data_IF_599248720236
#
_entry.id   IF_599248720236
#
_cell.length_a   1.000
_cell.length_b   1.000
_cell.length_c   1.000
_cell.angle_alpha   90.00
_cell.angle_beta   90.00
_cell.angle_gamma   90.00
#
_symmetry.space_group_name_H-M   'P 1'
#
loop_
_entity.id
_entity.type
_entity.pdbx_description
1 polymer ?
#
# COMPACT_ATOMS: atom_id res chain seq x y z
N UNK A 1 -42.43 57.50 -36.14
CA UNK A 1 -41.27 58.16 -36.09
C UNK A 1 -40.05 56.85 -35.23
N UNK A 2 -39.42 56.49 -35.59
CA UNK A 2 -37.94 55.68 -35.01
C UNK A 2 -37.64 55.98 -33.46
N UNK A 3 -37.43 55.16 -32.70
CA UNK A 3 -36.46 55.13 -31.87
C UNK A 3 -36.49 53.61 -30.82
N UNK A 4 -35.60 52.72 -31.97
CA UNK A 4 -35.09 51.60 -30.72
C UNK A 4 -34.34 52.05 -29.98
N UNK A 5 -34.05 51.55 -28.70
CA UNK A 5 -33.49 50.97 -27.80
C UNK A 5 -33.42 49.69 -27.20
N UNK A 6 -32.51 49.11 -27.55
CA UNK A 6 -32.22 47.41 -27.05
C UNK A 6 -31.30 48.10 -25.83
N UNK A 7 -32.07 47.18 -24.92
CA UNK A 7 -31.31 46.63 -23.83
C UNK A 7 -31.53 45.56 -22.98
N UNK A 8 -30.83 44.56 -23.74
CA UNK A 8 -30.60 43.52 -23.30
C UNK A 8 -29.64 43.50 -21.68
N UNK A 9 -29.82 43.26 -21.15
CA UNK A 9 -29.09 43.67 -20.19
C UNK A 9 -29.05 42.37 -19.43
N UNK A 10 -28.04 41.69 -20.32
CA UNK A 10 -27.16 40.30 -20.26
C UNK A 10 -26.67 40.38 -18.61
N UNK A 11 -27.71 39.79 -17.28
CA UNK A 11 -26.92 39.69 -16.20
C UNK A 11 -26.07 38.19 -15.61
N UNK A 12 -24.98 38.69 -16.80
CA UNK A 12 -23.60 37.65 -16.31
C UNK A 12 -23.85 37.34 -14.95
N UNK A 13 -24.09 36.68 -14.23
CA UNK A 13 -23.77 36.17 -12.72
C UNK A 13 -22.62 35.21 -12.97
N UNK A 14 -21.48 34.87 -12.57
CA UNK A 14 -20.97 34.20 -12.61
C UNK A 14 -20.79 33.07 -11.96
N UNK A 15 -21.85 32.39 -11.74
CA UNK A 15 -22.31 31.25 -10.69
C UNK A 15 -20.75 30.22 -10.92
N UNK A 16 -19.61 30.74 -10.39
CA UNK A 16 -18.25 29.96 -10.50
C UNK A 16 -18.73 29.42 -8.85
N UNK A 17 -20.09 28.41 -8.94
CA UNK A 17 -19.81 27.45 -7.75
C UNK A 17 -18.93 26.53 -8.53
N UNK A 18 -17.93 26.51 -7.29
CA UNK A 18 -16.55 25.97 -7.12
C UNK A 18 -17.56 24.42 -6.80
N UNK A 19 -17.88 23.49 -7.72
CA UNK A 19 -17.49 21.99 -7.91
C UNK A 19 -16.29 21.44 -7.02
N UNK A 20 -15.20 21.90 -6.10
CA UNK A 20 -14.29 21.17 -5.48
C UNK A 20 -15.06 19.77 -5.46
N UNK A 21 -14.37 19.06 -6.31
CA UNK A 21 -14.83 17.64 -6.62
C UNK A 21 -13.95 17.41 -5.01
N UNK A 22 -14.39 17.09 -4.12
CA UNK A 22 -13.82 16.11 -3.29
C UNK A 22 -13.12 14.57 -3.74
N UNK A 23 -12.42 14.10 -4.60
CA UNK A 23 -12.32 13.25 -5.37
C UNK A 23 -12.10 12.30 -3.94
N UNK A 24 -12.69 11.35 -3.69
CA UNK A 24 -12.74 10.57 -2.63
C UNK A 24 -11.41 9.25 -2.97
N UNK A 25 -10.15 9.83 -2.11
CA UNK A 25 -9.23 9.38 -2.26
C UNK A 25 -9.35 7.52 -1.83
N UNK A 26 -8.75 6.60 -2.97
CA UNK A 26 -8.99 5.44 -3.08
C UNK A 26 -8.70 4.90 -1.26
N UNK A 27 -8.06 3.68 -1.52
CA UNK A 27 -7.33 2.83 -0.36
C UNK A 27 -6.17 3.19 -0.80
N UNK A 28 -4.99 3.22 0.17
CA UNK A 28 -3.53 3.80 0.03
C UNK A 28 -3.20 2.88 1.21
N UNK A 29 -1.48 2.40 1.03
CA UNK A 29 -1.30 1.39 1.87
C UNK A 29 -0.14 2.21 2.20
N UNK A 30 0.30 2.50 3.67
CA UNK A 30 1.77 3.16 4.04
C UNK A 30 2.34 2.13 5.17
N UNK A 31 2.97 1.68 5.03
CA UNK A 31 3.95 0.68 5.44
C UNK A 31 4.93 1.54 6.44
N UNK A 32 5.86 1.17 8.13
CA UNK A 32 6.19 1.71 8.74
C UNK A 32 7.59 1.92 7.99
N UNK A 33 8.19 0.33 7.20
CA UNK A 33 9.36 -0.16 6.85
C UNK A 33 9.07 -1.14 5.53
N UNK A 34 9.72 -1.02 4.44
CA UNK A 34 9.76 -1.95 4.09
C UNK A 34 10.74 -3.12 3.49
N UNK A 35 12.07 -2.64 4.33
CA UNK A 35 13.29 -3.18 4.43
C UNK A 35 13.38 -4.22 5.78
N UNK A 36 13.59 -4.97 5.99
CA UNK A 36 13.95 -5.82 7.37
C UNK A 36 15.13 -6.20 7.07
N UNK A 37 16.08 -6.47 8.19
CA UNK A 37 17.79 -7.07 7.75
C UNK A 37 17.93 -7.56 8.98
N UNK A 38 17.85 -8.96 9.16
CA UNK A 38 17.85 -9.57 10.25
C UNK A 38 19.64 -9.93 10.54
N UNK A 39 20.56 -9.51 9.73
CA UNK A 39 22.31 -9.63 10.04
C UNK A 39 21.85 -11.37 9.97
N UNK A 40 23.13 -11.98 10.78
CA UNK A 40 23.21 -12.93 11.09
C UNK A 40 22.25 -14.15 11.38
N UNK A 41 21.49 -15.39 10.50
CA UNK A 41 20.68 -16.18 11.11
C UNK A 41 20.98 -17.46 10.90
N UNK A 42 20.86 -18.50 12.38
CA UNK A 42 21.39 -19.79 12.22
C UNK A 42 20.34 -20.59 10.96
N UNK A 43 21.14 -21.29 10.27
CA UNK A 43 20.71 -22.47 9.23
C UNK A 43 19.75 -23.15 10.11
N UNK A 44 19.10 -23.76 9.87
CA UNK A 44 17.50 -24.28 10.01
C UNK A 44 16.77 -23.45 10.93
N UNK A 45 16.69 -22.81 11.44
CA UNK A 45 15.67 -21.46 12.52
C UNK A 45 15.15 -20.64 11.62
N UNK A 46 14.24 -20.75 12.01
CA UNK A 46 13.32 -19.92 10.96
C UNK A 46 13.01 -18.36 11.47
N UNK A 47 13.20 -17.65 10.69
CA UNK A 47 13.05 -16.04 11.33
C UNK A 47 12.27 -15.17 10.41
N UNK A 48 10.82 -14.19 11.47
CA UNK A 48 9.56 -14.53 11.02
C UNK A 48 9.91 -12.20 11.18
N UNK A 49 9.61 -11.50 10.45
CA UNK A 49 9.34 -10.23 10.68
C UNK A 49 7.76 -9.58 10.40
N UNK A 50 7.35 -8.83 11.16
CA UNK A 50 6.22 -8.52 10.50
C UNK A 50 6.06 -6.75 10.14
N UNK A 51 5.90 -6.31 8.80
CA UNK A 51 5.95 -5.29 8.17
C UNK A 51 4.19 -4.57 9.21
N UNK A 52 4.60 -3.72 9.71
CA UNK A 52 3.62 -2.70 10.16
C UNK A 52 2.73 -1.99 9.22
N UNK A 53 1.49 -1.63 8.89
CA UNK A 53 0.99 -0.99 7.36
C UNK A 53 -0.60 -0.20 8.18
N UNK A 54 -0.43 1.18 7.71
CA UNK A 54 -1.53 1.60 7.64
C UNK A 54 -2.40 1.94 6.73
N UNK A 55 -3.84 1.80 6.65
CA UNK A 55 -4.36 2.63 5.72
C UNK A 55 -4.71 3.76 5.58
N UNK A 56 -3.67 4.74 4.54
CA UNK A 56 -4.21 6.21 5.11
C UNK A 56 -4.66 6.82 3.76
N UNK A 57 -5.68 5.39 2.91
CA UNK A 57 -6.54 6.05 2.19
C UNK A 57 -8.08 6.28 2.76
N UNK A 58 -8.78 6.49 2.09
CA UNK A 58 -10.08 7.00 2.60
C UNK A 58 -11.25 5.91 2.11
N UNK A 59 -11.04 4.73 1.80
CA UNK A 59 -11.65 3.70 1.25
C UNK A 59 -11.33 2.11 1.87
N UNK A 60 -12.31 1.74 2.43
CA UNK A 60 -11.60 0.09 2.77
C UNK A 60 -10.39 -0.47 2.14
N UNK A 61 -9.04 -0.99 2.48
CA UNK A 61 -8.24 -1.71 1.64
C UNK A 61 -8.62 -3.60 1.89
N UNK A 62 -8.18 -3.53 0.72
CA UNK A 62 -8.03 -5.06 0.67
C UNK A 62 -7.18 -5.81 0.72
N UNK A 63 -6.27 -6.53 0.70
CA UNK A 63 -5.29 -7.25 0.29
C UNK A 63 -5.91 -8.70 -0.37
N UNK A 64 -5.15 -9.01 -1.60
CA UNK A 64 -4.86 -10.35 -2.72
C UNK A 64 -3.79 -10.85 -1.92
N UNK A 65 -4.15 -11.90 -2.93
CA UNK A 65 -2.25 -13.16 -2.20
C UNK A 65 -1.80 -12.84 -2.51
N UNK A 66 -0.33 -12.56 -1.82
CA UNK A 66 1.22 -12.05 -1.74
C UNK A 66 1.81 -12.75 -2.76
N UNK A 67 3.04 -12.51 -4.10
CA UNK A 67 3.53 -12.96 -4.37
C UNK A 67 5.10 -13.13 -3.44
N UNK A 68 5.42 -14.24 -3.30
CA UNK A 68 6.77 -14.28 -3.01
C UNK A 68 7.98 -15.18 -4.16
N UNK A 69 9.09 -15.05 -4.34
CA UNK A 69 9.79 -15.40 -4.95
C UNK A 69 10.59 -17.06 -4.87
N UNK A 70 10.06 -17.33 -3.71
CA UNK A 70 10.78 -18.55 -3.23
C UNK A 70 9.43 -19.74 -2.45
N UNK A 71 9.52 -20.53 -2.23
CA UNK A 71 8.86 -21.31 -1.26
C UNK A 71 9.68 -21.24 0.44
N UNK A 72 10.80 -20.17 0.02
CA UNK A 72 11.36 -20.33 1.31
C UNK A 72 11.14 -19.06 2.50
N UNK A 73 10.05 -18.28 1.45
CA UNK A 73 9.69 -17.17 1.81
C UNK A 73 8.13 -17.34 1.93
N UNK A 74 7.65 -17.25 3.01
CA UNK A 74 6.16 -17.43 3.61
C UNK A 74 5.52 -16.49 4.24
N UNK A 75 4.49 -15.47 2.96
CA UNK A 75 3.51 -14.47 4.05
C UNK A 75 2.44 -15.10 4.53
N UNK A 76 2.16 -14.25 6.03
CA UNK A 76 0.72 -14.28 6.04
C UNK A 76 0.46 -12.59 6.33
N UNK A 77 -1.25 -12.21 6.06
CA UNK A 77 -1.32 -11.61 5.73
C UNK A 77 -2.73 -10.99 6.18
N UNK A 78 -3.96 -10.45 6.43
CA UNK A 78 -4.74 -10.27 6.60
C UNK A 78 -5.81 -9.71 5.66
N UNK A 79 -7.04 -10.62 5.72
CA UNK A 79 -7.90 -11.15 4.54
C UNK A 79 -9.47 -10.34 4.39
N UNK A 80 -9.14 -9.53 5.84
CA UNK A 80 -10.30 -8.77 6.33
C UNK A 80 -10.09 -7.77 5.45
N UNK A 81 -11.18 -6.31 5.30
CA UNK A 81 -10.98 -5.43 4.94
C UNK A 81 -10.04 -4.57 5.94
N UNK A 82 -9.49 -3.61 5.72
CA UNK A 82 -8.90 -2.72 6.42
C UNK A 82 -9.27 -1.33 6.43
N UNK A 83 -9.66 -0.84 7.52
CA UNK A 83 -10.48 0.90 7.15
C UNK A 83 -9.97 1.78 7.35
N UNK A 84 -10.21 2.89 6.85
CA UNK A 84 -9.30 3.85 7.02
C UNK A 84 -8.47 4.37 8.35
N UNK A 85 -7.50 4.62 8.37
CA UNK A 85 -6.82 4.61 9.72
C UNK A 85 -6.32 3.65 10.48
N UNK A 86 -6.60 2.45 10.10
CA UNK A 86 -6.90 1.41 10.90
C UNK A 86 -5.05 0.73 10.67
N UNK A 87 -4.73 -0.07 11.36
CA UNK A 87 -3.06 -0.65 11.43
C UNK A 87 -3.24 -2.24 11.71
N UNK A 88 -2.53 -2.77 10.33
CA UNK A 88 -1.94 -4.50 10.51
C UNK A 88 -0.78 -4.61 10.12
N UNK A 89 -0.47 -5.66 9.88
CA UNK A 89 0.83 -6.35 10.05
C UNK A 89 0.34 -7.19 8.74
N UNK A 90 1.72 -7.57 7.90
CA UNK A 90 1.77 -8.75 7.15
C UNK A 90 3.42 -9.40 8.08
N UNK A 91 3.06 -10.42 8.02
CA UNK A 91 3.92 -11.47 8.56
C UNK A 91 5.10 -11.76 7.05
N UNK A 92 6.16 -11.75 7.66
CA UNK A 92 7.12 -12.89 6.70
C UNK A 92 7.96 -13.73 7.37
N UNK A 93 8.05 -15.14 6.56
CA UNK A 93 9.06 -16.09 7.79
C UNK A 93 9.66 -16.18 6.56
N UNK A 94 11.28 -16.60 6.76
CA UNK A 94 12.15 -16.86 5.98
C UNK A 94 12.61 -18.70 6.68
N UNK A 95 12.64 -19.39 5.72
CA UNK A 95 12.91 -20.78 6.84
C UNK A 95 14.75 -21.08 6.99
N UNK A 96 15.57 -20.14 6.80
CA UNK A 96 17.35 -20.28 6.81
C UNK A 96 17.43 -21.61 6.50
N UNK A 97 17.10 -22.54 5.64
CA UNK A 97 17.61 -23.85 5.42
C UNK A 97 19.02 -23.95 4.31
N UNK A 98 19.41 -22.77 4.00
CA UNK A 98 20.62 -22.66 2.60
C UNK A 98 21.89 -21.30 3.49
N UNK A 99 22.64 -21.78 3.01
CA UNK A 99 23.65 -20.98 3.83
C UNK A 99 24.06 -19.87 2.70
N UNK A 100 24.54 -18.83 3.60
CA UNK A 100 25.05 -17.80 2.70
C UNK A 100 24.44 -16.19 2.22
N UNK A 101 24.23 -15.30 2.05
CA UNK A 101 23.49 -13.93 1.64
C UNK A 101 22.26 -14.51 1.18
N UNK A 102 21.20 -13.85 1.79
CA UNK A 102 19.75 -13.84 1.05
C UNK A 102 18.98 -12.26 1.12
N UNK A 103 18.35 -12.24 0.32
CA UNK A 103 17.46 -11.19 -0.30
C UNK A 103 16.22 -11.61 -1.10
N UNK A 104 15.33 -11.45 -0.33
CA UNK A 104 13.97 -12.04 -0.28
C UNK A 104 12.77 -10.44 -0.85
N UNK A 105 12.10 -10.68 -1.58
CA UNK A 105 10.97 -10.04 -1.61
C UNK A 105 10.06 -10.38 -1.77
N UNK A 106 8.65 -9.90 -1.39
CA UNK A 106 7.58 -10.36 -1.28
C UNK A 106 6.23 -9.30 -2.04
N UNK A 107 5.92 -9.43 -2.96
CA UNK A 107 4.82 -8.41 -3.78
C UNK A 107 3.75 -8.38 -2.95
N UNK A 108 3.55 -7.17 -2.17
CA UNK A 108 2.08 -7.77 -1.55
C UNK A 108 0.95 -6.57 -2.86
N UNK A 109 -0.47 -7.00 -3.09
CA UNK A 109 -1.08 -7.17 -4.20
C UNK A 109 -2.36 -6.22 -3.05
N UNK A 110 -2.76 -5.13 -4.14
CA UNK A 110 -4.06 -4.88 -3.11
C UNK A 110 -4.78 -3.77 -4.32
N UNK A 111 -5.96 -3.71 -3.80
CA UNK A 111 -6.75 -2.71 -4.34
C UNK A 111 -6.89 -1.35 -4.38
N UNK A 112 -5.12 -1.01 -3.76
CA UNK A 112 -4.85 0.36 -3.27
C UNK A 112 -4.38 1.52 -4.81
N UNK A 113 -4.16 2.32 -4.72
CA UNK A 113 -4.17 3.48 -5.90
C UNK A 113 -2.47 2.97 -5.75
N UNK A 114 -1.55 2.74 -4.99
CA UNK A 114 0.08 2.46 -4.84
C UNK A 114 0.07 1.15 -5.06
N UNK A 115 -1.12 0.38 -5.47
CA UNK A 115 -0.61 -1.39 -5.39
C UNK A 115 0.05 -1.54 -7.01
N UNK A 116 1.18 -2.58 -6.87
CA UNK A 116 1.91 -3.15 -5.74
C UNK A 116 2.74 -2.56 -5.04
N UNK A 117 3.03 -3.07 -4.19
CA UNK A 117 4.09 -2.71 -2.95
C UNK A 117 4.77 -3.67 -3.05
N UNK A 118 6.20 -3.51 -2.51
CA UNK A 118 7.49 -4.02 -2.21
C UNK A 118 7.99 -4.35 -1.08
N UNK A 119 8.04 -5.50 -0.38
CA UNK A 119 8.27 -5.58 0.84
C UNK A 119 9.78 -6.43 0.90
N UNK A 120 11.01 -6.29 1.07
CA UNK A 120 12.21 -7.03 1.37
C UNK A 120 12.30 -7.37 2.85
N UNK A 121 13.05 -8.83 3.15
CA UNK A 121 13.87 -9.81 3.97
C UNK A 121 15.39 -9.48 3.83
N UNK A 122 16.04 -9.28 4.17
CA UNK A 122 17.70 -9.60 3.98
C UNK A 122 18.65 -10.14 5.20
N UNK A 123 19.75 -10.90 5.33
CA UNK A 123 20.70 -11.52 5.65
C UNK A 123 21.40 -12.51 5.24
N UNK A 124 22.35 -12.86 6.25
CA UNK A 124 23.29 -13.94 6.00
C UNK A 124 22.94 -14.99 6.69
N UNK A 125 22.92 -16.24 6.05
CA UNK A 125 22.66 -17.53 7.12
C UNK A 125 23.98 -18.21 7.49
N UNK A 126 24.19 -18.50 8.81
CA UNK A 126 25.61 -19.32 9.29
C UNK A 126 25.39 -20.51 9.64
N UNK A 127 26.41 -21.14 9.85
CA UNK A 127 26.25 -22.53 10.70
C UNK A 127 25.95 -22.35 12.37
#
# INVERSE_FOLDING_TARGET
MKRLILSFLVFCLPVAFLIAQNVASGPVITFQEKTHDFGDVKKGQPVTFEFVFTNTGKQPLLLSEPRSSCGCTIPSWPKEPIMPGQKKSISITFDAEKEGEFSKQVTILSNAENSPEVLVIKGFVVL
#
